data_IF_316314617016
#
_entry.id   IF_316314617016
#
_cell.length_a   1.000
_cell.length_b   1.000
_cell.length_c   1.000
_cell.angle_alpha   90.00
_cell.angle_beta   90.00
_cell.angle_gamma   90.00
#
_symmetry.space_group_name_H-M   'P 1'
#
loop_
_entity.id
_entity.type
_entity.pdbx_description
1 polymer ?
#
# COMPACT_ATOMS: atom_id res chain seq x y z
N UNK A 1 16.25 4.87 19.36
CA UNK A 1 15.24 6.08 19.56
C UNK A 1 16.91 7.19 18.63
N UNK A 2 16.92 7.06 17.67
CA UNK A 2 17.78 8.22 17.17
C UNK A 2 17.45 9.89 17.83
N UNK A 3 18.29 10.43 18.11
CA UNK A 3 18.64 11.19 18.36
C UNK A 3 17.88 12.79 18.05
N UNK A 4 16.79 13.22 18.07
CA UNK A 4 16.71 14.71 17.90
C UNK A 4 17.47 15.66 17.41
N UNK A 5 17.28 15.64 16.21
CA UNK A 5 18.34 16.89 15.58
C UNK A 5 17.54 18.56 16.23
N UNK A 6 18.30 19.61 16.46
CA UNK A 6 17.78 20.21 17.41
C UNK A 6 17.26 21.33 15.98
N UNK A 7 16.71 21.20 14.87
CA UNK A 7 15.90 21.23 13.83
C UNK A 7 16.25 20.95 12.51
N UNK A 8 15.01 20.87 11.97
CA UNK A 8 14.64 20.23 10.34
C UNK A 8 14.20 20.66 9.62
N UNK A 9 14.53 20.88 8.38
CA UNK A 9 13.79 21.78 7.27
C UNK A 9 12.16 21.39 6.69
N UNK A 10 12.02 19.84 7.08
CA UNK A 10 10.50 20.13 6.85
C UNK A 10 10.21 18.63 7.85
N UNK A 11 9.10 18.78 8.18
CA UNK A 11 7.89 17.85 8.90
C UNK A 11 6.89 16.98 8.33
N UNK A 12 7.08 15.67 8.22
CA UNK A 12 5.99 14.90 7.42
C UNK A 12 5.35 14.15 8.34
N UNK A 13 4.00 14.69 8.02
CA UNK A 13 3.10 13.68 9.40
C UNK A 13 2.50 12.34 8.75
N UNK A 14 2.56 11.40 9.45
CA UNK A 14 2.53 10.51 9.01
C UNK A 14 3.41 9.27 7.53
N UNK A 15 3.94 8.15 8.08
CA UNK A 15 4.20 7.23 7.54
C UNK A 15 3.81 6.32 6.28
N UNK A 16 2.45 6.56 5.95
CA UNK A 16 2.03 6.31 5.28
C UNK A 16 2.56 6.31 3.66
N UNK A 17 2.31 5.81 2.60
CA UNK A 17 2.79 5.78 1.19
C UNK A 17 2.85 7.52 0.83
N UNK A 18 2.15 8.31 1.05
CA UNK A 18 2.26 9.36 0.31
C UNK A 18 3.21 10.67 1.41
N UNK A 19 3.38 10.02 2.51
CA UNK A 19 4.44 10.80 3.50
C UNK A 19 5.26 10.00 3.59
N UNK A 20 5.84 8.32 3.15
CA UNK A 20 6.71 8.13 3.11
C UNK A 20 7.61 8.07 1.80
N UNK A 21 7.00 8.73 0.44
CA UNK A 21 7.39 9.39 -0.54
C UNK A 21 7.85 10.77 -0.95
N UNK A 22 6.86 11.54 -0.13
CA UNK A 22 7.13 12.67 -0.18
C UNK A 22 8.66 12.99 0.90
N UNK A 23 8.64 12.58 2.09
CA UNK A 23 10.17 12.58 2.61
C UNK A 23 11.16 11.77 2.24
N UNK A 24 10.81 10.70 1.36
CA UNK A 24 12.07 9.82 0.55
C UNK A 24 12.33 11.19 -0.35
N UNK A 25 11.24 12.18 -1.03
CA UNK A 25 12.05 12.91 -2.17
C UNK A 25 12.63 14.08 -1.52
N UNK A 26 12.51 14.59 -0.44
CA UNK A 26 13.17 15.87 0.17
C UNK A 26 14.29 15.38 1.23
N UNK A 27 14.45 14.29 1.33
CA UNK A 27 15.79 13.90 1.72
C UNK A 27 16.90 13.63 0.78
N UNK A 28 16.43 12.81 -0.40
CA UNK A 28 16.67 13.05 -1.60
C UNK A 28 17.72 14.08 -2.24
N UNK A 29 16.91 15.37 -2.03
CA UNK A 29 17.17 16.77 -2.15
C UNK A 29 18.09 17.22 -0.89
N UNK A 30 19.03 16.48 0.07
CA UNK A 30 19.37 17.04 1.03
C UNK A 30 19.05 17.38 2.50
N UNK A 31 17.37 17.37 2.01
CA UNK A 31 17.10 18.14 3.54
C UNK A 31 17.05 17.14 4.67
N UNK A 32 16.72 18.03 5.53
CA UNK A 32 16.68 16.77 7.09
C UNK A 32 15.32 16.83 7.64
N UNK A 33 14.74 15.93 7.16
CA UNK A 33 13.35 15.33 7.21
C UNK A 33 13.00 14.86 8.50
N UNK A 34 11.97 15.14 9.48
CA UNK A 34 11.17 14.43 10.32
C UNK A 34 10.09 13.81 10.18
N UNK A 35 9.58 12.62 10.21
CA UNK A 35 8.36 12.03 9.61
C UNK A 35 8.12 11.43 11.34
N UNK A 36 6.68 12.16 11.50
CA UNK A 36 5.87 11.88 12.54
C UNK A 36 4.94 10.61 12.07
N UNK A 37 4.91 9.83 13.10
CA UNK A 37 3.53 8.63 13.14
C UNK A 37 3.33 8.12 14.26
N UNK A 38 2.32 8.19 14.25
CA UNK A 38 1.26 8.26 15.40
C UNK A 38 1.12 7.01 15.85
N UNK A 39 1.16 5.66 14.84
CA UNK A 39 1.48 3.86 15.27
C UNK A 39 2.51 3.43 14.94
N UNK A 40 2.35 2.38 15.71
CA UNK A 40 3.79 1.47 16.25
C UNK A 40 4.41 0.98 15.18
N UNK A 41 6.03 0.42 14.90
CA UNK A 41 6.66 -0.23 14.44
C UNK A 41 6.56 -1.49 14.36
N UNK A 42 5.67 -2.56 15.03
CA UNK A 42 6.15 -3.53 15.41
C UNK A 42 5.96 -4.47 14.58
N UNK A 43 7.11 -5.59 14.12
CA UNK A 43 7.03 -6.31 13.19
C UNK A 43 5.57 -6.94 12.55
N UNK A 44 4.78 -7.24 11.12
CA UNK A 44 3.68 -7.71 11.27
C UNK A 44 3.75 -8.80 11.25
N UNK A 45 2.94 -9.55 12.08
CA UNK A 45 2.51 -11.09 12.35
C UNK A 45 1.03 -11.60 11.32
N UNK A 46 0.44 -10.93 10.17
CA UNK A 46 -0.41 -11.25 9.67
C UNK A 46 -1.56 -12.10 10.48
N UNK A 47 -1.53 -11.62 11.23
CA UNK A 47 -3.22 -12.44 12.35
C UNK A 47 -4.25 -11.06 12.28
N UNK A 48 -5.07 -11.51 12.45
CA UNK A 48 -6.49 -10.68 12.59
C UNK A 48 -6.87 -9.98 13.20
N UNK A 49 -6.17 -10.08 14.71
CA UNK A 49 -6.19 -9.60 16.08
C UNK A 49 -4.62 -7.95 16.03
N UNK A 50 -3.99 -8.51 15.41
CA UNK A 50 -3.17 -7.25 14.98
C UNK A 50 -3.62 -6.31 14.05
N UNK A 51 -4.26 -6.67 12.89
CA UNK A 51 -5.11 -5.89 11.84
C UNK A 51 -6.19 -5.14 12.36
N UNK A 52 -6.66 -5.52 13.08
CA UNK A 52 -7.77 -5.48 14.74
C UNK A 52 -7.45 -4.39 15.21
N UNK A 53 -5.84 -4.09 15.73
CA UNK A 53 -5.36 -3.28 16.19
C UNK A 53 -4.82 -2.13 15.93
N UNK A 54 -4.32 -2.21 14.90
CA UNK A 54 -4.12 -1.22 13.98
C UNK A 54 -5.48 -0.07 13.13
N UNK A 55 -6.25 -1.26 12.98
CA UNK A 55 -7.22 -0.44 12.15
C UNK A 55 -8.35 -0.41 12.44
N UNK A 56 -8.91 -0.41 13.94
CA UNK A 56 -10.76 -0.62 14.40
C UNK A 56 -10.20 0.39 15.71
N UNK A 57 -9.11 1.25 15.72
CA UNK A 57 -9.58 2.58 16.31
C UNK A 57 -10.71 3.22 16.29
N UNK A 58 -11.61 3.92 16.82
CA UNK A 58 -12.65 4.38 16.91
C UNK A 58 -11.92 6.08 16.71
N UNK A 59 -12.32 6.61 15.55
CA UNK A 59 -11.71 7.80 15.24
C UNK A 59 -10.63 8.24 14.82
N UNK A 60 -9.35 7.86 14.94
CA UNK A 60 -8.37 6.92 13.71
C UNK A 60 -8.27 6.18 12.95
N UNK A 61 -8.36 5.06 13.36
CA UNK A 61 -8.39 3.89 12.27
C UNK A 61 -9.28 3.67 11.50
N UNK A 62 -10.94 4.17 12.01
CA UNK A 62 -12.02 3.22 11.85
C UNK A 62 -12.86 4.65 11.72
N UNK A 63 -13.67 5.29 10.43
CA UNK A 63 -14.66 6.15 10.50
C UNK A 63 -15.95 5.45 9.43
N UNK A 64 -17.11 5.90 10.26
CA UNK A 64 -18.10 5.57 9.99
C UNK A 64 -18.81 6.72 9.42
N UNK A 65 -19.13 6.09 7.72
CA UNK A 65 -19.86 7.68 7.48
C UNK A 65 -21.15 7.97 7.38
N UNK A 66 -21.80 8.68 7.15
CA UNK A 66 -23.66 9.30 7.31
C UNK A 66 -24.20 7.75 6.31
N UNK A 67 -23.78 7.07 5.42
CA UNK A 67 -24.24 6.52 4.10
C UNK A 67 -24.00 4.90 4.90
N UNK A 68 -23.29 4.92 6.24
CA UNK A 68 -23.02 3.46 6.55
C UNK A 68 -21.82 2.99 6.40
N UNK A 69 -21.16 3.60 5.03
CA UNK A 69 -20.04 3.65 4.47
C UNK A 69 -18.74 2.72 5.57
N UNK A 70 -17.91 2.15 5.73
CA UNK A 70 -16.84 1.99 6.61
C UNK A 70 -15.62 2.72 5.48
N UNK A 71 -14.47 3.23 6.06
CA UNK A 71 -13.47 3.61 5.65
C UNK A 71 -12.43 3.18 7.17
N UNK A 72 -11.43 2.59 6.37
CA UNK A 72 -10.38 1.91 7.70
C UNK A 72 -8.89 2.22 7.04
N UNK A 73 -8.22 2.63 8.26
CA UNK A 73 -6.94 3.38 7.87
C UNK A 73 -6.13 2.80 8.64
N UNK A 74 -4.75 1.88 8.21
CA UNK A 74 -3.84 1.77 9.13
C UNK A 74 -2.99 2.76 10.27
N UNK A 75 -3.17 2.34 11.15
CA UNK A 75 -2.32 2.80 12.25
C UNK A 75 -1.44 2.13 12.63
N UNK A 76 -0.07 2.60 11.77
CA UNK A 76 1.05 1.71 12.08
C UNK A 76 2.25 2.11 10.85
N UNK A 77 3.75 2.21 11.03
CA UNK A 77 4.48 2.65 10.19
C UNK A 77 3.84 1.67 8.97
N UNK A 78 4.39 2.24 7.61
CA UNK A 78 3.98 2.54 6.74
C UNK A 78 1.81 2.69 6.11
N UNK A 79 1.65 2.79 7.58
CA UNK A 79 0.10 3.25 6.97
C UNK A 79 -0.84 2.38 6.52
N UNK A 80 -2.05 2.63 5.89
CA UNK A 80 -2.85 1.67 5.14
C UNK A 80 -2.32 0.96 3.59
N UNK A 81 -0.92 0.75 3.62
CA UNK A 81 -0.02 0.05 2.78
C UNK A 81 0.30 -1.57 3.38
N UNK A 82 0.04 -1.36 4.50
CA UNK A 82 0.22 -2.26 5.74
C UNK A 82 -0.54 -3.47 5.55
N UNK A 83 -2.11 -2.99 5.48
CA UNK A 83 -3.44 -3.97 5.45
C UNK A 83 -4.29 -4.05 4.49
N UNK A 84 -3.67 -3.20 3.57
CA UNK A 84 -4.27 -3.15 2.35
C UNK A 84 -3.60 -4.75 1.22
N UNK A 85 -4.43 -4.97 0.14
CA UNK A 85 -4.04 -6.07 -0.59
C UNK A 85 -2.99 -6.07 -1.54
N UNK A 86 -1.87 -5.38 -1.56
CA UNK A 86 -0.85 -4.19 -1.95
C UNK A 86 -1.32 -4.15 -3.42
N UNK A 87 -2.37 -3.81 -3.85
CA UNK A 87 -3.28 -3.77 -5.17
C UNK A 87 -2.35 -2.52 -5.88
N UNK A 88 -1.83 -2.28 -6.90
CA UNK A 88 -1.41 -1.18 -7.59
C UNK A 88 -1.95 -0.81 -8.87
N UNK A 89 -3.37 -0.34 -8.66
CA UNK A 89 -3.66 0.37 -9.27
C UNK A 89 -3.47 1.60 -10.11
N UNK A 90 -3.20 2.14 -11.33
CA UNK A 90 -2.58 3.10 -11.69
C UNK A 90 -4.17 4.64 -10.98
N UNK A 91 -3.55 5.46 -10.76
CA UNK A 91 -4.82 6.79 -10.37
C UNK A 91 -5.25 7.32 -11.53
N UNK A 92 -6.54 7.95 -11.64
CA UNK A 92 -7.76 8.35 -12.78
C UNK A 92 -6.53 9.31 -13.49
N UNK A 93 -6.04 8.68 -14.40
CA UNK A 93 -5.22 9.74 -15.82
C UNK A 93 -6.11 11.19 -15.68
N UNK A 94 -7.28 10.88 -16.15
CA UNK A 94 -8.78 12.07 -16.34
C UNK A 94 -8.56 13.23 -15.43
N UNK A 95 -8.64 12.85 -13.60
CA UNK A 95 -8.63 13.33 -12.61
C UNK A 95 -7.55 14.20 -12.45
N UNK A 96 -6.23 13.68 -12.64
CA UNK A 96 -5.13 14.56 -12.34
C UNK A 96 -4.70 15.41 -13.70
N UNK A 97 -5.11 15.53 -15.03
CA UNK A 97 -4.80 15.93 -15.75
C UNK A 97 -5.82 17.48 -15.59
N UNK A 98 -6.94 17.36 -15.19
CA UNK A 98 -7.70 17.93 -15.15
C UNK A 98 -7.40 19.53 -14.07
N UNK A 99 -6.11 18.82 -13.53
CA UNK A 99 -5.55 20.17 -12.57
C UNK A 99 -4.08 20.30 -12.72
N UNK A 100 -4.01 19.89 -14.53
CA UNK A 100 -2.48 20.27 -14.86
C UNK A 100 -1.50 19.56 -14.70
N UNK A 101 -2.01 18.65 -13.75
CA UNK A 101 -0.73 17.22 -13.00
C UNK A 101 -0.52 15.88 -14.70
N UNK A 102 0.52 16.14 -15.17
CA UNK A 102 1.27 14.87 -15.02
C UNK A 102 1.97 14.23 -14.59
N UNK A 103 1.44 12.47 -14.45
CA UNK A 103 1.83 11.89 -13.27
C UNK A 103 2.69 10.30 -14.18
N UNK A 104 2.23 10.76 -15.58
CA UNK A 104 3.48 9.69 -16.27
C UNK A 104 4.93 9.37 -16.00
N UNK A 105 5.70 10.54 -15.86
CA UNK A 105 6.99 10.46 -15.21
C UNK A 105 7.22 9.79 -13.72
N UNK A 106 6.24 10.10 -12.88
CA UNK A 106 6.35 9.57 -11.94
C UNK A 106 6.08 8.34 -11.36
N UNK A 107 4.71 7.72 -12.51
CA UNK A 107 4.60 6.70 -12.43
C UNK A 107 5.97 5.62 -13.23
N UNK A 108 6.43 5.83 -13.98
CA UNK A 108 7.65 4.89 -14.48
C UNK A 108 8.60 5.23 -14.08
N UNK A 109 8.76 5.89 -12.69
CA UNK A 109 10.03 6.03 -11.88
C UNK A 109 9.92 5.06 -10.82
N UNK A 110 8.48 4.97 -10.21
CA UNK A 110 7.72 4.10 -9.18
C UNK A 110 7.98 2.50 -10.08
N UNK A 111 7.13 2.44 -11.41
CA UNK A 111 7.44 0.84 -11.69
C UNK A 111 9.16 0.64 -11.59
N UNK A 112 9.85 1.08 -12.11
CA UNK A 112 11.25 1.03 -12.10
C UNK A 112 11.82 0.55 -10.88
N UNK A 113 11.19 1.13 -9.78
CA UNK A 113 11.83 1.06 -8.09
C UNK A 113 10.90 0.12 -7.08
N UNK A 114 9.65 0.01 -7.69
CA UNK A 114 8.72 -0.88 -6.63
C UNK A 114 8.56 -1.96 -7.77
N UNK A 115 8.33 -3.60 -7.38
CA UNK A 115 7.79 -4.52 -7.37
C UNK A 115 6.79 -4.71 -8.20
N UNK A 116 5.81 -4.00 -8.91
CA UNK A 116 4.66 -3.30 -9.51
C UNK A 116 4.68 -4.42 -10.53
N UNK A 117 4.00 -5.93 -10.58
CA UNK A 117 3.39 -6.30 -11.70
C UNK A 117 2.18 -7.34 -11.46
N UNK A 118 2.17 -8.00 -12.44
CA UNK A 118 0.83 -9.10 -11.92
C UNK A 118 1.35 -10.36 -11.14
N UNK A 119 0.85 -10.77 -10.31
CA UNK A 119 1.74 -11.97 -9.99
C UNK A 119 1.98 -13.28 -10.89
N UNK A 120 2.71 -13.85 -10.79
CA UNK A 120 3.13 -15.48 -11.36
C UNK A 120 1.82 -16.21 -11.66
N UNK A 121 1.28 -17.43 -12.62
CA UNK A 121 0.16 -18.51 -12.17
C UNK A 121 0.78 -18.90 -11.08
N UNK A 122 1.76 -19.29 -10.96
CA UNK A 122 1.90 -20.27 -9.30
C UNK A 122 1.35 -19.67 -8.40
N UNK A 123 1.57 -18.37 -8.31
CA UNK A 123 0.74 -17.90 -7.02
C UNK A 123 -1.08 -17.46 -7.15
N UNK A 124 -1.75 -17.81 -8.55
CA UNK A 124 -3.21 -17.67 -8.29
C UNK A 124 -3.40 -18.84 -7.84
N UNK A 125 -4.43 -18.82 -7.13
CA UNK A 125 -5.44 -20.00 -6.35
C UNK A 125 -6.29 -20.74 -7.45
N UNK A 126 -6.65 -21.41 -7.67
CA UNK A 126 -7.15 -22.34 -8.48
C UNK A 126 -9.07 -21.50 -8.66
N UNK A 127 -9.49 -21.24 -7.58
CA UNK A 127 -10.83 -20.77 -7.93
C UNK A 127 -10.70 -19.16 -8.25
N UNK A 128 -9.50 -18.32 -8.72
CA UNK A 128 -9.42 -17.01 -9.39
C UNK A 128 -8.64 -17.62 -10.56
N UNK A 129 -7.82 -18.69 -10.93
CA UNK A 129 -7.98 -18.96 -12.41
C UNK A 129 -9.47 -19.58 -12.81
N UNK A 130 -10.21 -20.26 -12.63
CA UNK A 130 -11.45 -20.88 -12.75
C UNK A 130 -12.28 -19.09 -13.31
N UNK A 131 -12.69 -18.23 -12.62
CA UNK A 131 -13.25 -17.39 -12.51
C UNK A 131 -12.86 -16.35 -13.80
N UNK A 132 -11.28 -16.10 -13.79
CA UNK A 132 -10.69 -15.56 -14.78
C UNK A 132 -11.26 -16.46 -16.69
N UNK A 133 -10.61 -17.42 -16.03
CA UNK A 133 -10.73 -18.38 -17.87
C UNK A 133 -12.41 -18.15 -17.84
N UNK A 134 -13.42 -18.49 -17.32
CA UNK A 134 -14.99 -18.17 -17.59
C UNK A 134 -15.45 -16.65 -17.41
N UNK A 135 -14.26 -15.83 -17.30
CA UNK A 135 -15.05 -14.32 -17.50
C UNK A 135 -14.24 -13.93 -18.79
N UNK A 136 -13.28 -14.70 -19.35
CA UNK A 136 -12.47 -14.20 -20.44
C UNK A 136 -13.15 -15.07 -21.75
N UNK A 137 -13.36 -16.34 -21.28
CA UNK A 137 -14.63 -17.27 -22.55
C UNK A 137 -16.20 -16.21 -22.69
N UNK A 138 -16.49 -15.55 -22.01
CA UNK A 138 -17.50 -14.54 -22.05
C UNK A 138 -17.51 -13.28 -22.94
N UNK A 139 -16.33 -13.32 -23.39
CA UNK A 139 -15.65 -11.84 -23.83
C UNK A 139 -15.45 -10.53 -22.55
N UNK A 140 -14.80 -10.96 -21.97
CA UNK A 140 -14.96 -9.77 -20.86
C UNK A 140 -13.45 -9.30 -20.80
N UNK A 141 -12.92 -8.44 -20.49
CA UNK A 141 -11.31 -7.59 -20.16
C UNK A 141 -11.12 -8.19 -18.99
N UNK A 142 -11.26 -9.22 -18.66
CA UNK A 142 -10.56 -10.34 -17.70
C UNK A 142 -9.24 -10.27 -17.33
N UNK A 143 -8.18 -9.55 -16.29
CA UNK A 143 -7.00 -9.59 -16.40
C UNK A 143 -6.43 -9.25 -14.55
N UNK A 144 -5.29 -10.48 -14.66
CA UNK A 144 -4.89 -9.74 -13.37
C UNK A 144 -4.38 -8.55 -13.22
N UNK A 145 -4.54 -8.06 -11.76
CA UNK A 145 -4.23 -6.70 -11.21
C UNK A 145 -2.58 -6.44 -11.07
N UNK A 146 -1.92 -5.70 -11.28
CA UNK A 146 -0.34 -5.00 -11.21
C UNK A 146 -0.68 -5.39 -9.12
N UNK A 147 0.31 -5.60 -8.77
CA UNK A 147 0.52 -6.17 -6.75
C UNK A 147 1.98 -5.77 -7.39
N UNK A 148 2.26 -4.89 -5.73
CA UNK A 148 3.34 -4.39 -4.99
C UNK A 148 3.53 -5.84 -4.26
N UNK A 149 4.57 -6.81 -4.64
CA UNK A 149 4.39 -7.57 -4.19
C UNK A 149 6.21 -8.43 -5.15
N UNK A 150 6.87 -8.68 -4.04
CA UNK A 150 8.19 -9.77 -4.34
C UNK A 150 8.04 -10.68 -4.54
N UNK A 151 7.26 -11.49 -5.91
CA UNK A 151 6.74 -13.33 -6.01
C UNK A 151 7.83 -14.04 -4.95
N UNK A 152 8.86 -13.76 -5.44
CA UNK A 152 10.10 -15.17 -4.94
C UNK A 152 9.67 -15.74 -3.22
N UNK A 153 9.43 -14.56 -2.90
CA UNK A 153 9.50 -14.84 -1.21
C UNK A 153 7.60 -14.93 -0.85
N UNK A 154 6.48 -14.62 -1.74
CA UNK A 154 5.32 -14.68 -1.89
C UNK A 154 4.87 -16.59 -1.65
N UNK A 155 3.45 -16.67 -0.82
CA UNK A 155 3.31 -17.99 -0.92
C UNK A 155 1.91 -18.24 -1.66
N UNK A 156 1.58 -19.11 -2.39
CA UNK A 156 0.40 -19.51 -3.08
C UNK A 156 -1.01 -19.66 -1.77
N UNK A 157 -2.35 -19.91 -1.97
CA UNK A 157 -2.71 -19.62 -1.09
C UNK A 157 -3.21 -18.67 0.29
N UNK A 158 -1.85 -17.78 0.39
CA UNK A 158 -2.05 -17.05 1.69
C UNK A 158 -2.82 -16.08 1.67
N UNK A 159 -3.79 -15.48 2.62
CA UNK A 159 -4.25 -14.26 2.69
C UNK A 159 -3.76 -13.06 3.45
N UNK A 160 -2.85 -13.55 3.79
CA UNK A 160 -2.43 -12.64 5.14
C UNK A 160 -2.33 -10.96 4.53
N UNK A 161 -2.42 -11.00 2.97
CA UNK A 161 -1.94 -9.56 2.90
C UNK A 161 -3.02 -8.18 3.27
N UNK A 162 -3.73 -8.08 3.83
CA UNK A 162 -5.06 -7.69 4.28
C UNK A 162 -4.53 -7.49 6.02
N UNK A 163 -4.03 -8.21 6.25
CA UNK A 163 -3.92 -8.93 7.98
C UNK A 163 -2.00 -8.31 8.10
N UNK A 164 -1.72 -7.77 6.99
CA UNK A 164 -0.14 -7.65 7.47
C UNK A 164 1.31 -8.47 7.26
N UNK A 165 1.57 -8.23 5.84
CA UNK A 165 2.37 -9.41 5.47
C UNK A 165 3.16 -9.54 6.48
N UNK A 166 3.35 -11.09 6.84
CA UNK A 166 5.01 -11.43 7.82
C UNK A 166 5.45 -11.85 7.17
N UNK A 167 6.20 -12.04 5.54
CA UNK A 167 7.16 -12.60 4.69
C UNK A 167 8.05 -11.78 4.08
N UNK A 168 7.72 -10.43 4.80
CA UNK A 168 8.21 -8.60 4.04
C UNK A 168 8.12 -8.96 2.97
N UNK A 169 7.59 -9.43 1.87
CA UNK A 169 7.08 -9.54 0.12
C UNK A 169 6.50 -8.79 -0.41
N UNK A 170 5.62 -7.83 0.59
CA UNK A 170 4.51 -7.22 0.30
C UNK A 170 5.41 -5.60 0.41
N UNK A 171 5.16 -4.67 -0.36
CA UNK A 171 5.82 -2.95 -0.54
C UNK A 171 5.05 -2.68 0.88
N UNK A 172 5.72 -1.88 2.14
CA UNK A 172 4.71 -1.23 2.93
C UNK A 172 5.82 -0.33 3.49
#
# INVERSE_FOLDING_TARGET
MLPLSPSYDAIVVGSGPGGASTARELALRGLRVLVLEQGGAEPLQGTVTQMAAMAAVPGKGAYVHRDASLLVAGITAGGSSAINFATAAPPPKAMFERHGIDLAPALAALRAELPMAPLPDTLIGPMAARMMAAAQAMGLDWRKLDKMIRPAACRSGCWRCVYGCPFGTKWT
#
